data_IF_393483351624
#
_entry.id   IF_393483351624
#
_cell.length_a   1.000
_cell.length_b   1.000
_cell.length_c   1.000
_cell.angle_alpha   90.00
_cell.angle_beta   90.00
_cell.angle_gamma   90.00
#
_symmetry.space_group_name_H-M   'P 1'
#
loop_
_entity.id
_entity.type
_entity.pdbx_description
1 polymer ?
#
# COMPACT_ATOMS: atom_id res chain seq x y z
N UNK A 1 10.81 26.34 -39.40
CA UNK A 1 12.05 27.08 -38.23
C UNK A 1 12.61 26.17 -37.85
N UNK A 2 13.95 26.02 -37.58
CA UNK A 2 14.79 25.11 -37.31
C UNK A 2 14.57 23.62 -36.26
N UNK A 3 14.63 22.90 -36.40
CA UNK A 3 15.10 21.85 -35.57
C UNK A 3 16.05 21.44 -34.39
N UNK A 4 15.99 22.73 -33.64
CA UNK A 4 17.43 22.68 -32.73
C UNK A 4 17.31 21.07 -32.24
N UNK A 5 18.71 20.84 -32.25
CA UNK A 5 18.80 18.92 -31.51
C UNK A 5 19.33 19.65 -30.18
N UNK A 6 18.80 18.86 -29.41
CA UNK A 6 18.70 18.45 -27.79
C UNK A 6 20.18 17.80 -27.72
N UNK A 7 21.00 18.45 -27.06
CA UNK A 7 22.57 18.63 -26.72
C UNK A 7 22.43 16.92 -25.81
N UNK A 8 23.37 16.17 -26.58
CA UNK A 8 23.06 14.73 -26.02
C UNK A 8 23.63 14.40 -24.89
N UNK A 9 24.38 15.32 -23.78
CA UNK A 9 24.33 15.82 -22.53
C UNK A 9 23.54 15.42 -21.84
N UNK A 10 22.26 15.71 -22.42
CA UNK A 10 20.66 15.29 -20.74
C UNK A 10 20.76 14.38 -20.95
N UNK A 11 20.72 13.19 -22.14
CA UNK A 11 20.44 12.07 -22.26
C UNK A 11 21.15 11.19 -21.53
N UNK A 12 22.42 11.72 -21.60
CA UNK A 12 23.46 10.76 -20.72
C UNK A 12 23.59 10.74 -19.56
N UNK A 13 23.18 11.79 -18.54
CA UNK A 13 23.31 12.30 -17.37
C UNK A 13 21.84 11.42 -16.52
N UNK A 14 20.85 10.71 -17.57
CA UNK A 14 19.51 10.05 -17.02
C UNK A 14 19.97 8.35 -17.21
N UNK A 15 21.23 8.41 -17.78
CA UNK A 15 21.96 6.69 -18.11
C UNK A 15 22.65 6.36 -17.06
N UNK A 16 23.55 7.29 -16.82
CA UNK A 16 24.70 6.98 -15.49
C UNK A 16 24.68 6.65 -14.19
N UNK A 17 23.53 7.66 -14.15
CA UNK A 17 23.01 7.48 -12.60
C UNK A 17 22.15 6.22 -12.46
N UNK A 18 21.82 5.02 -13.22
CA UNK A 18 21.32 4.14 -13.37
C UNK A 18 22.22 2.52 -12.79
N UNK A 19 23.59 3.16 -12.39
CA UNK A 19 24.34 2.40 -11.95
C UNK A 19 25.07 2.24 -10.52
N UNK A 20 24.59 2.54 -9.75
CA UNK A 20 24.40 2.35 -8.21
C UNK A 20 24.35 1.56 -7.95
N UNK A 21 25.18 0.47 -7.61
CA UNK A 21 24.63 -0.85 -6.87
C UNK A 21 23.65 -0.48 -5.73
N UNK A 22 22.03 -1.53 -5.92
CA UNK A 22 21.58 -1.02 -4.70
C UNK A 22 22.27 -1.76 -3.61
N UNK A 23 22.46 -1.11 -2.69
CA UNK A 23 23.45 -1.33 -0.98
C UNK A 23 22.08 -2.25 -0.82
N UNK A 24 22.83 -4.22 -0.36
CA UNK A 24 21.89 -4.82 -0.07
C UNK A 24 21.27 -5.27 0.74
N UNK A 25 19.66 -5.20 1.14
CA UNK A 25 18.96 -5.20 1.89
C UNK A 25 19.13 -6.38 2.72
N UNK A 26 19.19 -6.46 3.77
CA UNK A 26 19.63 -7.11 5.28
C UNK A 26 18.89 -8.28 5.26
N UNK A 27 19.38 -9.23 5.10
CA UNK A 27 18.81 -10.80 5.58
C UNK A 27 18.08 -10.90 6.60
N UNK A 28 17.44 -10.12 7.54
CA UNK A 28 16.51 -10.49 8.62
C UNK A 28 15.13 -10.56 8.13
N UNK A 29 14.80 -11.83 8.77
CA UNK A 29 13.27 -11.94 8.61
C UNK A 29 11.96 -10.57 9.32
N UNK A 30 11.54 -9.93 8.57
CA UNK A 30 11.07 -8.83 9.01
C UNK A 30 10.50 -8.72 10.56
N UNK A 31 10.30 -9.62 10.71
CA UNK A 31 9.19 -10.00 12.13
C UNK A 31 10.34 -10.71 13.35
N UNK A 32 11.77 -10.56 12.96
CA UNK A 32 12.57 -11.53 14.49
C UNK A 32 13.06 -9.62 14.96
N UNK A 33 12.38 -10.18 16.22
CA UNK A 33 12.95 -8.65 17.19
C UNK A 33 14.36 -8.35 17.56
N UNK A 34 14.91 -9.58 17.67
CA UNK A 34 16.85 -9.52 18.00
C UNK A 34 16.98 -9.98 19.72
N UNK A 35 15.46 -9.48 20.14
CA UNK A 35 15.34 -9.29 21.87
C UNK A 35 14.95 -10.23 22.46
N UNK A 36 14.14 -11.14 21.67
CA UNK A 36 13.25 -12.55 22.23
C UNK A 36 14.54 -13.66 22.78
N UNK A 37 14.24 -13.81 24.32
CA UNK A 37 15.61 -14.83 24.52
C UNK A 37 15.32 -16.17 23.39
N UNK A 38 16.60 -16.94 22.91
CA UNK A 38 16.61 -18.10 22.58
C UNK A 38 17.16 -19.32 22.91
N UNK A 39 16.59 -20.08 22.77
CA UNK A 39 17.10 -21.49 24.33
C UNK A 39 16.21 -22.55 23.16
N UNK A 40 17.21 -23.53 23.89
CA UNK A 40 16.73 -25.32 22.94
C UNK A 40 14.97 -25.18 22.70
N UNK A 41 14.59 -25.19 21.41
CA UNK A 41 12.91 -25.53 21.50
C UNK A 41 11.94 -24.17 21.02
N UNK A 42 13.17 -23.04 21.52
CA UNK A 42 12.42 -21.88 21.29
C UNK A 42 13.29 -20.91 20.65
N UNK A 43 13.98 -21.22 19.34
CA UNK A 43 14.87 -20.28 18.48
C UNK A 43 14.65 -20.65 17.09
N UNK A 44 13.68 -20.54 16.79
CA UNK A 44 12.92 -20.53 15.46
C UNK A 44 12.56 -18.91 15.24
N UNK A 45 13.19 -19.01 13.29
CA UNK A 45 13.31 -17.71 13.02
C UNK A 45 11.57 -17.44 12.92
N UNK A 46 11.31 -16.75 13.51
CA UNK A 46 9.64 -16.21 12.97
C UNK A 46 9.63 -15.67 10.98
N UNK A 47 8.65 -16.32 10.72
CA UNK A 47 8.05 -16.73 9.02
C UNK A 47 6.97 -16.24 8.98
N UNK A 48 7.18 -15.48 8.01
CA UNK A 48 5.14 -15.17 7.70
C UNK A 48 4.81 -16.47 7.21
N UNK A 49 3.84 -16.82 7.05
CA UNK A 49 2.88 -18.19 6.50
C UNK A 49 1.65 -18.08 6.03
N UNK A 50 1.89 -18.77 4.45
CA UNK A 50 0.47 -18.58 3.95
C UNK A 50 -0.32 -19.43 3.90
N UNK A 51 -1.22 -19.35 4.64
CA UNK A 51 -2.52 -20.38 5.08
C UNK A 51 -3.75 -20.47 3.86
N UNK A 52 -3.26 -21.46 3.15
CA UNK A 52 -4.52 -21.58 2.15
C UNK A 52 -5.41 -22.46 2.62
N UNK A 53 -6.69 -22.00 2.68
CA UNK A 53 -7.64 -23.10 3.43
C UNK A 53 -9.04 -23.48 2.02
N UNK A 54 -9.78 -25.11 2.45
CA UNK A 54 -10.79 -24.94 1.28
C UNK A 54 -11.86 -25.19 2.15
N UNK A 55 -13.41 -24.27 1.67
CA UNK A 55 -14.73 -25.38 1.96
C UNK A 55 -15.14 -25.84 1.35
N UNK A 56 -15.63 -27.17 1.53
CA UNK A 56 -16.39 -28.14 0.78
C UNK A 56 -15.85 -28.27 -0.30
N UNK A 57 -14.75 -28.07 -0.41
CA UNK A 57 -13.41 -28.49 -1.96
C UNK A 57 -13.52 -27.10 -2.34
N UNK A 58 -14.08 -25.98 -2.43
CA UNK A 58 -13.90 -25.01 -2.90
C UNK A 58 -12.20 -23.92 -2.25
N UNK A 59 -11.46 -23.55 -2.87
CA UNK A 59 -10.61 -22.73 -3.04
C UNK A 59 -10.92 -21.60 -2.28
N UNK A 60 -10.40 -21.08 -0.88
CA UNK A 60 -11.13 -19.55 -0.93
C UNK A 60 -9.60 -19.32 -0.90
N UNK A 61 -9.60 -17.49 -0.24
CA UNK A 61 -8.96 -16.55 -0.06
C UNK A 61 -7.66 -16.46 0.52
N UNK A 62 -6.62 -17.14 0.67
CA UNK A 62 -5.49 -17.18 1.62
C UNK A 62 -5.17 -16.53 2.36
N UNK A 63 -4.87 -16.81 3.96
CA UNK A 63 -4.85 -15.94 4.90
C UNK A 63 -3.40 -15.69 4.73
N UNK A 64 -3.22 -14.90 5.50
CA UNK A 64 -1.56 -14.56 6.62
C UNK A 64 -1.74 -15.15 7.51
N UNK A 65 -0.91 -15.37 7.70
CA UNK A 65 -0.21 -15.80 9.68
C UNK A 65 1.09 -15.73 9.90
N UNK A 66 1.69 -15.78 11.00
CA UNK A 66 2.84 -15.73 11.70
C UNK A 66 3.20 -17.07 12.56
N UNK A 67 4.15 -17.31 12.00
CA UNK A 67 4.72 -19.09 12.24
C UNK A 67 5.09 -18.39 14.05
N UNK A 68 5.09 -19.34 15.09
CA UNK A 68 5.88 -19.75 16.34
C UNK A 68 7.53 -19.17 16.38
N UNK A 69 8.29 -18.79 17.12
CA UNK A 69 9.02 -19.52 18.12
C UNK A 69 9.61 -20.59 18.27
N UNK A 70 8.73 -21.60 18.60
CA UNK A 70 9.05 -23.24 19.00
C UNK A 70 8.29 -23.84 17.68
N UNK A 71 8.02 -25.39 17.58
CA UNK A 71 7.26 -25.97 17.23
C UNK A 71 8.37 -26.66 15.99
N UNK A 72 7.72 -27.29 14.97
CA UNK A 72 8.47 -27.80 13.79
C UNK A 72 8.10 -26.27 13.01
N UNK A 73 9.43 -26.36 12.21
CA UNK A 73 9.77 -25.25 11.28
C UNK A 73 8.21 -25.85 9.68
N UNK A 74 8.18 -24.89 9.17
CA UNK A 74 7.03 -24.80 8.21
C UNK A 74 7.71 -25.14 6.50
N UNK A 75 7.61 -25.61 5.56
CA UNK A 75 7.96 -26.38 4.87
C UNK A 75 8.24 -24.70 3.65
N UNK A 76 9.10 -24.28 2.82
CA UNK A 76 9.02 -23.48 2.45
C UNK A 76 8.66 -23.28 0.93
N UNK A 77 7.85 -24.44 0.46
CA UNK A 77 6.87 -24.51 -0.71
C UNK A 77 5.63 -25.32 -0.25
N UNK A 78 4.46 -24.85 -1.57
CA UNK A 78 3.29 -25.48 -0.72
C UNK A 78 3.33 -27.38 -1.28
N UNK A 79 3.58 -28.21 -0.19
CA UNK A 79 3.53 -29.95 -0.43
C UNK A 79 2.18 -30.23 -1.47
N UNK A 80 2.69 -30.92 -2.59
CA UNK A 80 1.52 -31.38 -3.66
C UNK A 80 0.01 -32.10 -3.26
N UNK A 81 0.16 -32.84 -1.97
CA UNK A 81 -0.72 -33.28 -1.89
C UNK A 81 -0.97 -32.97 0.01
N UNK A 82 -0.75 -32.41 0.36
CA UNK A 82 -1.04 -32.31 2.30
C UNK A 82 -1.70 -31.57 2.34
N UNK A 83 -2.71 -31.25 2.07
CA UNK A 83 -3.71 -30.45 2.85
C UNK A 83 -4.51 -31.46 4.21
N UNK A 84 -4.58 -30.88 5.51
CA UNK A 84 -5.02 -31.58 6.63
C UNK A 84 -6.77 -30.83 6.85
N UNK A 85 -7.45 -32.09 7.41
CA UNK A 85 -8.46 -31.34 7.83
C UNK A 85 -7.93 -30.36 8.78
N UNK A 86 -9.34 -29.46 8.83
CA UNK A 86 -9.17 -28.59 10.13
C UNK A 86 -10.26 -28.94 11.31
N UNK A 87 -9.97 -29.04 12.41
CA UNK A 87 -10.92 -29.26 13.42
C UNK A 87 -11.26 -28.31 14.98
N UNK A 88 -11.89 -28.09 15.29
CA UNK A 88 -11.97 -27.42 16.54
C UNK A 88 -11.60 -28.40 17.74
N UNK A 89 -10.86 -27.53 19.04
CA UNK A 89 -10.83 -28.86 20.01
C UNK A 89 -12.02 -28.33 20.79
N UNK A 90 -11.99 -29.80 22.03
CA UNK A 90 -13.20 -29.26 22.23
C UNK A 90 -12.62 -29.72 23.94
N UNK A 91 -12.47 -28.64 24.88
CA UNK A 91 -12.93 -27.24 24.74
C UNK A 91 -12.35 -26.56 23.64
N UNK A 92 -12.96 -25.25 23.24
CA UNK A 92 -12.41 -24.67 22.36
C UNK A 92 -11.41 -24.03 22.61
N UNK A 93 -11.32 -23.79 23.51
CA UNK A 93 -10.27 -23.21 24.28
C UNK A 93 -8.18 -23.69 23.94
N UNK A 94 -8.62 -24.73 23.86
CA UNK A 94 -7.52 -26.13 23.43
C UNK A 94 -6.28 -25.92 24.89
N UNK A 95 -6.73 -25.64 25.70
CA UNK A 95 -5.77 -25.34 27.33
C UNK A 95 -5.69 -26.95 27.26
N UNK A 96 -6.69 -28.06 26.97
CA UNK A 96 -7.02 -29.51 27.63
C UNK A 96 -6.71 -30.41 26.95
N UNK A 97 -7.13 -31.59 27.36
CA UNK A 97 -6.81 -32.67 26.14
C UNK A 97 -8.10 -32.55 25.59
N UNK A 98 -8.04 -32.78 24.16
CA UNK A 98 -9.69 -31.92 23.59
C UNK A 98 -10.02 -33.75 23.62
N UNK A 99 -11.67 -33.38 23.86
CA UNK A 99 -12.72 -34.03 23.46
C UNK A 99 -12.97 -34.75 22.50
N UNK A 100 -12.65 -33.35 21.20
CA UNK A 100 -12.77 -33.86 19.94
C UNK A 100 -11.91 -34.83 19.47
N UNK A 101 -11.87 -35.54 17.96
CA UNK A 101 -10.52 -35.97 17.44
C UNK A 101 -9.89 -34.97 16.33
N UNK A 102 -8.79 -35.25 16.80
CA UNK A 102 -7.89 -34.26 16.45
C UNK A 102 -6.62 -35.12 15.95
N UNK A 103 -6.33 -36.35 15.63
CA UNK A 103 -5.69 -37.09 15.05
C UNK A 103 -5.53 -36.79 13.52
N UNK A 104 -4.14 -36.14 13.13
CA UNK A 104 -4.09 -36.03 11.63
C UNK A 104 -4.93 -34.80 10.98
N UNK A 105 -5.40 -34.34 12.25
CA UNK A 105 -5.72 -32.22 11.67
C UNK A 105 -5.21 -31.37 11.80
N UNK A 106 -5.64 -30.29 11.44
CA UNK A 106 -5.04 -28.89 11.97
C UNK A 106 -5.84 -28.19 12.85
N UNK A 107 -5.41 -28.35 14.21
CA UNK A 107 -5.89 -28.13 15.83
C UNK A 107 -6.32 -26.32 15.44
N UNK A 108 -7.57 -25.99 15.48
CA UNK A 108 -7.71 -24.73 15.20
C UNK A 108 -8.28 -24.19 16.88
N UNK A 109 -7.55 -23.29 17.64
CA UNK A 109 -7.81 -22.81 18.88
C UNK A 109 -8.24 -21.38 18.65
N UNK A 110 -8.70 -21.06 19.39
CA UNK A 110 -8.70 -19.55 19.94
C UNK A 110 -7.55 -18.95 21.40
N UNK A 111 -7.08 -17.70 21.06
CA UNK A 111 -6.43 -17.28 22.11
C UNK A 111 -6.58 -16.83 23.34
N UNK A 112 -6.66 -17.29 24.48
CA UNK A 112 -7.22 -16.73 25.64
C UNK A 112 -6.77 -18.19 26.68
N UNK A 113 -7.58 -17.79 28.02
CA UNK A 113 -7.28 -18.48 29.17
C UNK A 113 -5.35 -19.67 29.59
N UNK A 114 -5.19 -19.92 28.39
CA UNK A 114 -3.93 -20.65 28.83
C UNK A 114 -2.57 -19.79 27.77
N UNK A 115 -1.21 -20.28 28.24
CA UNK A 115 -0.35 -19.92 27.04
C UNK A 115 0.31 -20.79 25.95
N UNK A 116 0.62 -19.97 24.85
CA UNK A 116 0.83 -20.62 23.57
C UNK A 116 0.91 -21.91 23.51
N UNK A 117 2.46 -22.04 24.42
CA UNK A 117 3.36 -23.14 24.64
C UNK A 117 2.03 -24.30 25.57
N UNK A 118 0.91 -24.36 26.32
CA UNK A 118 0.58 -25.14 26.52
C UNK A 118 -0.71 -25.23 25.28
N UNK A 119 -1.31 -24.59 24.86
CA UNK A 119 -2.30 -24.35 23.50
C UNK A 119 -1.51 -25.52 22.35
N UNK A 120 -0.35 -25.42 22.61
CA UNK A 120 0.61 -26.41 21.31
C UNK A 120 0.76 -27.46 21.65
N UNK A 121 0.93 -28.08 23.16
CA UNK A 121 1.29 -28.97 24.02
C UNK A 121 -0.25 -30.21 23.32
N UNK A 122 -1.16 -29.57 24.36
CA UNK A 122 -2.58 -29.59 24.03
C UNK A 122 -2.72 -30.53 22.96
N UNK A 123 -2.72 -29.37 21.81
CA UNK A 123 -3.04 -30.14 20.23
C UNK A 123 -2.36 -30.95 20.00
N UNK A 124 -0.65 -31.31 20.27
CA UNK A 124 0.38 -32.24 19.61
C UNK A 124 -0.25 -33.54 20.56
N UNK A 125 -0.61 -33.68 21.45
CA UNK A 125 -0.80 -34.55 22.73
C UNK A 125 -2.21 -35.00 21.90
N UNK A 126 -3.52 -34.38 21.47
CA UNK A 126 -4.49 -34.83 20.70
C UNK A 126 -4.32 -35.69 19.82
N UNK A 127 -3.24 -35.59 18.84
CA UNK A 127 -2.69 -36.16 17.76
C UNK A 127 -2.63 -35.13 16.59
N UNK A 128 -3.09 -33.83 16.76
CA UNK A 128 -2.73 -32.55 15.34
C UNK A 128 -1.78 -32.63 15.10
N UNK A 129 -1.65 -32.33 13.61
CA UNK A 129 -0.29 -32.46 13.11
C UNK A 129 0.31 -30.74 12.55
N UNK A 130 -0.90 -30.04 13.31
CA UNK A 130 -0.11 -28.50 13.21
C UNK A 130 -1.35 -27.78 14.36
N UNK A 131 -1.07 -26.99 14.50
CA UNK A 131 -2.03 -25.47 15.17
C UNK A 131 -2.38 -24.44 14.49
N UNK A 132 -2.96 -23.77 14.15
CA UNK A 132 -3.86 -23.58 13.82
C UNK A 132 -4.55 -22.21 14.87
N UNK A 133 -3.70 -20.93 15.21
CA UNK A 133 -4.41 -20.13 16.92
C UNK A 133 -4.69 -19.00 16.08
N UNK A 134 -6.63 -18.59 16.34
CA UNK A 134 -6.58 -17.29 16.16
C UNK A 134 -6.39 -16.37 17.09
N UNK A 135 -5.74 -15.28 16.49
CA UNK A 135 -5.59 -14.37 17.52
C UNK A 135 -7.28 -13.58 18.13
N UNK A 136 -7.23 -12.78 19.28
CA UNK A 136 -8.05 -11.93 19.78
C UNK A 136 -8.35 -10.65 18.79
N UNK A 137 -7.39 -10.20 18.28
CA UNK A 137 -7.13 -9.05 17.74
C UNK A 137 -7.10 -9.02 16.14
N UNK A 138 -7.12 -8.43 15.37
CA UNK A 138 -6.76 -8.25 13.99
C UNK A 138 -5.41 -8.43 13.50
N UNK A 139 -4.57 -7.59 14.50
CA UNK A 139 -3.02 -7.41 14.11
C UNK A 139 -2.31 -9.16 15.11
N UNK A 140 -1.60 -8.74 14.53
CA UNK A 140 -0.46 -10.66 14.17
C UNK A 140 0.04 -10.65 15.45
N UNK A 141 0.26 -11.19 16.53
CA UNK A 141 1.11 -10.81 17.58
C UNK A 141 1.99 -11.73 17.60
N UNK A 142 3.45 -11.75 17.89
CA UNK A 142 4.86 -13.15 17.70
C UNK A 142 4.39 -13.62 19.02
N UNK A 143 4.83 -15.27 18.65
CA UNK A 143 4.63 -15.97 19.25
C UNK A 143 6.06 -16.35 19.97
N UNK A 144 6.53 -15.68 20.75
CA UNK A 144 7.54 -15.90 21.74
C UNK A 144 7.54 -16.73 22.83
N UNK A 145 8.76 -16.97 23.66
CA UNK A 145 9.07 -17.56 24.66
C UNK A 145 9.95 -16.65 25.55
N UNK A 146 9.26 -17.01 27.18
CA UNK A 146 9.84 -16.23 28.18
C UNK A 146 11.09 -16.95 28.93
N UNK A 147 11.52 -15.80 29.77
CA UNK A 147 13.07 -16.64 30.31
C UNK A 147 12.35 -17.52 31.13
N UNK A 148 11.41 -17.72 31.49
CA UNK A 148 10.69 -18.67 32.96
C UNK A 148 10.20 -20.26 32.15
N UNK A 149 10.08 -19.66 30.31
CA UNK A 149 9.34 -21.06 30.04
C UNK A 149 10.82 -21.99 29.90
N UNK A 150 10.14 -23.46 30.41
CA UNK A 150 10.71 -24.64 30.37
C UNK A 150 11.09 -25.10 28.94
N UNK A 151 12.17 -25.48 28.32
CA UNK A 151 12.44 -25.80 26.69
C UNK A 151 11.07 -26.60 26.27
N UNK A 152 10.60 -26.04 25.36
CA UNK A 152 9.28 -26.58 24.86
C UNK A 152 9.43 -27.70 23.77
N UNK A 153 9.34 -29.14 23.81
CA UNK A 153 9.28 -29.92 23.29
C UNK A 153 8.12 -29.73 22.21
N UNK A 154 8.12 -29.56 21.31
CA UNK A 154 6.89 -29.36 20.12
C UNK A 154 7.15 -30.04 18.79
N UNK A 155 6.76 -31.03 18.43
CA UNK A 155 7.07 -31.50 16.85
C UNK A 155 5.65 -30.63 15.80
N UNK A 156 5.04 -30.32 16.58
CA UNK A 156 4.20 -29.54 15.21
C UNK A 156 4.06 -28.14 14.72
N UNK A 157 4.22 -27.23 13.53
CA UNK A 157 4.28 -26.00 13.39
C UNK A 157 3.01 -25.49 14.41
N UNK A 158 3.24 -24.21 14.46
CA UNK A 158 2.39 -23.08 14.82
C UNK A 158 2.10 -21.76 14.28
N UNK A 159 0.82 -21.66 14.04
CA UNK A 159 0.76 -20.55 13.16
C UNK A 159 -0.45 -19.61 13.96
N UNK A 160 -0.11 -18.20 14.10
CA UNK A 160 -0.87 -17.29 14.13
C UNK A 160 -1.75 -16.62 13.28
N UNK A 161 -2.89 -16.41 12.93
CA UNK A 161 -3.77 -15.85 12.35
C UNK A 161 -4.80 -14.72 13.15
N UNK A 162 -5.35 -13.68 12.18
CA UNK A 162 -5.97 -12.45 12.49
C UNK A 162 -7.20 -13.04 13.36
N UNK A 163 -7.97 -12.36 14.08
CA UNK A 163 -9.33 -12.74 14.72
C UNK A 163 -10.71 -12.81 13.12
N UNK A 164 -10.02 -11.64 12.25
CA UNK A 164 -11.06 -11.70 11.03
C UNK A 164 -10.95 -13.01 10.39
N UNK A 165 -9.54 -13.23 10.06
CA UNK A 165 -9.59 -14.14 9.50
C UNK A 165 -9.57 -15.64 9.96
N UNK A 166 -9.57 -15.59 11.53
CA UNK A 166 -9.71 -17.07 12.07
C UNK A 166 -11.34 -17.06 11.88
N UNK A 167 -12.12 -16.31 12.17
CA UNK A 167 -13.55 -15.81 12.54
C UNK A 167 -14.01 -16.99 11.10
N UNK A 168 -13.31 -16.62 10.22
CA UNK A 168 -13.68 -16.47 8.70
C UNK A 168 -13.63 -19.08 8.48
N UNK A 169 -12.65 -19.16 9.03
CA UNK A 169 -12.16 -20.34 9.41
C UNK A 169 -13.66 -21.43 10.25
N UNK A 170 -13.36 -20.92 11.75
CA UNK A 170 -14.29 -21.38 12.34
C UNK A 170 -15.73 -21.55 12.66
N UNK A 171 -16.09 -20.31 11.58
CA UNK A 171 -17.63 -20.31 11.29
C UNK A 171 -18.06 -21.42 10.40
N UNK A 172 -17.12 -21.49 9.11
CA UNK A 172 -17.21 -22.58 8.11
C UNK A 172 -17.28 -23.96 9.04
N UNK A 173 -16.74 -24.34 10.13
CA UNK A 173 -16.44 -25.53 10.92
C UNK A 173 -17.76 -25.54 11.39
N UNK A 174 -17.99 -24.46 12.00
CA UNK A 174 -19.46 -24.52 12.79
C UNK A 174 -20.40 -24.33 12.36
N UNK A 175 -20.60 -24.68 10.93
CA UNK A 175 -21.52 -24.40 10.13
C UNK A 175 -22.05 -26.11 9.40
N UNK A 176 -21.24 -26.65 9.93
CA UNK A 176 -20.74 -28.28 9.48
C UNK A 176 -20.40 -28.23 8.33
N UNK A 177 -19.62 -27.43 7.40
CA UNK A 177 -18.85 -27.53 6.19
C UNK A 177 -17.51 -28.13 6.37
N UNK A 178 -16.98 -29.12 5.32
CA UNK A 178 -15.22 -29.91 5.70
C UNK A 178 -14.63 -28.50 5.20
N UNK A 179 -13.49 -28.50 6.02
CA UNK A 179 -12.38 -27.27 6.07
C UNK A 179 -11.03 -28.34 5.83
N UNK A 180 -10.58 -28.08 4.92
CA UNK A 180 -9.51 -28.85 4.41
C UNK A 180 -8.60 -27.33 4.70
N UNK A 181 -6.82 -27.70 5.41
CA UNK A 181 -6.05 -26.59 5.33
C UNK A 181 -4.88 -26.97 5.14
N UNK A 182 -4.11 -25.36 4.35
CA UNK A 182 -2.47 -26.01 3.78
C UNK A 182 -1.54 -25.14 4.54
N UNK A 183 -0.52 -24.98 4.60
CA UNK A 183 0.25 -24.09 5.47
C UNK A 183 1.74 -24.33 5.26
N UNK A 184 2.26 -23.34 4.92
CA UNK A 184 3.68 -22.97 3.70
C UNK A 184 4.21 -21.72 4.07
N UNK A 185 5.55 -21.58 4.55
CA UNK A 185 6.48 -20.46 4.89
C UNK A 185 7.18 -20.07 3.56
N UNK A 186 6.76 -19.58 2.40
CA UNK A 186 7.63 -19.17 1.27
C UNK A 186 8.68 -18.39 1.42
N UNK A 187 9.62 -18.68 0.92
CA UNK A 187 10.83 -17.93 0.98
C UNK A 187 10.72 -16.70 0.48
N UNK A 188 11.01 -15.34 1.32
CA UNK A 188 10.85 -14.12 0.13
C UNK A 188 12.32 -13.98 -0.83
N UNK A 189 12.11 -13.87 -2.13
CA UNK A 189 12.82 -13.67 -3.02
C UNK A 189 13.97 -12.52 -3.01
N UNK A 190 15.07 -12.53 -3.16
CA UNK A 190 16.60 -11.91 -2.56
C UNK A 190 16.10 -10.18 -3.68
N UNK A 191 15.29 -10.68 -4.90
CA UNK A 191 15.35 -9.12 -5.51
C UNK A 191 13.77 -9.26 -5.74
N UNK A 192 13.08 -7.87 -5.82
CA UNK A 192 11.78 -7.59 -5.84
C UNK A 192 11.95 -6.53 -7.41
N UNK A 193 11.70 -7.37 -7.89
CA UNK A 193 11.66 -6.51 -9.54
C UNK A 193 10.46 -5.05 -9.37
N UNK A 194 9.73 -5.13 -8.57
CA UNK A 194 8.81 -4.39 -8.61
C UNK A 194 9.50 -3.20 -8.41
N UNK A 195 10.08 -3.06 -7.20
CA UNK A 195 10.81 -1.35 -6.59
C UNK A 195 11.38 -0.96 -7.72
N UNK A 196 12.17 -1.54 -8.47
CA UNK A 196 12.63 -0.20 -9.20
C UNK A 196 11.84 -0.28 -10.66
N UNK A 197 10.77 -0.98 -10.56
CA UNK A 197 9.78 -0.40 -11.75
C UNK A 197 9.08 0.83 -11.38
N UNK A 198 8.76 0.73 -9.45
CA UNK A 198 8.07 1.97 -8.96
C UNK A 198 8.68 2.67 -8.93
N UNK A 199 10.33 2.91 -8.29
CA UNK A 199 11.02 3.95 -8.60
C UNK A 199 10.80 4.87 -9.89
N UNK A 200 11.41 3.94 -10.73
CA UNK A 200 11.05 4.74 -12.27
C UNK A 200 9.92 5.33 -12.74
N UNK A 201 9.09 4.58 -12.20
CA UNK A 201 7.56 5.16 -12.65
C UNK A 201 7.23 6.19 -11.55
N UNK A 202 7.32 6.86 -10.63
CA UNK A 202 7.69 7.90 -9.41
C UNK A 202 8.20 9.29 -9.84
N UNK A 203 10.03 8.63 -10.54
CA UNK A 203 10.73 9.70 -11.02
C UNK A 203 10.39 10.10 -12.07
N UNK A 204 9.66 9.15 -13.18
CA UNK A 204 9.93 9.64 -14.59
C UNK A 204 8.31 10.42 -14.43
N UNK A 205 7.77 10.10 -13.63
CA UNK A 205 6.30 11.35 -13.42
C UNK A 205 6.79 12.16 -13.11
N UNK A 206 7.20 12.86 -11.93
CA UNK A 206 7.87 13.96 -11.53
C UNK A 206 8.65 14.97 -12.75
N UNK A 207 9.92 13.95 -13.32
CA UNK A 207 10.43 14.31 -14.43
C UNK A 207 9.44 15.00 -15.71
N UNK A 208 8.27 13.83 -15.94
CA UNK A 208 7.52 14.33 -17.12
C UNK A 208 6.74 15.88 -16.73
N UNK A 209 6.04 15.30 -15.65
CA UNK A 209 5.34 16.62 -14.94
C UNK A 209 5.85 17.96 -14.96
N UNK A 210 7.56 18.21 -14.24
CA UNK A 210 8.30 19.56 -14.65
C UNK A 210 8.46 19.92 -15.56
N UNK A 211 8.80 19.05 -16.65
CA UNK A 211 9.19 19.53 -18.41
C UNK A 211 7.94 19.95 -19.18
N UNK A 212 6.79 19.49 -18.52
CA UNK A 212 5.52 19.09 -18.93
C UNK A 212 5.33 20.66 -19.80
N UNK A 213 5.29 21.39 -19.34
CA UNK A 213 4.34 22.95 -19.95
C UNK A 213 5.27 23.72 -21.42
N UNK A 214 6.66 23.10 -21.05
CA UNK A 214 7.37 24.05 -22.00
C UNK A 214 7.42 22.45 -23.43
N UNK A 215 7.87 21.50 -23.27
CA UNK A 215 7.87 20.41 -23.65
C UNK A 215 6.50 19.92 -24.68
N UNK A 216 4.90 19.98 -23.75
CA UNK A 216 4.24 19.29 -24.16
C UNK A 216 3.05 21.04 -24.28
N UNK A 217 3.06 21.57 -23.49
CA UNK A 217 2.49 22.82 -24.13
C UNK A 217 3.26 23.97 -24.86
N UNK A 218 4.52 23.85 -24.97
CA UNK A 218 4.97 24.50 -25.68
C UNK A 218 5.22 26.15 -25.01
N UNK A 219 4.99 26.32 -23.72
CA UNK A 219 4.90 27.73 -23.87
C UNK A 219 6.39 28.20 -22.70
N UNK A 220 7.04 28.97 -23.79
CA UNK A 220 8.48 29.08 -22.79
C UNK A 220 8.06 29.38 -21.32
N UNK A 221 9.44 29.09 -20.25
CA UNK A 221 9.27 29.37 -18.79
C UNK A 221 9.26 31.00 -18.62
N UNK A 222 8.42 31.48 -17.64
CA UNK A 222 8.49 33.16 -18.36
C UNK A 222 9.71 33.73 -17.10
N UNK A 223 10.51 34.31 -17.34
CA UNK A 223 11.69 34.96 -16.54
C UNK A 223 10.79 35.86 -15.49
N UNK A 224 10.75 34.95 -14.59
CA UNK A 224 10.00 35.96 -12.93
C UNK A 224 10.36 37.06 -12.96
N UNK A 225 9.50 37.93 -13.62
CA UNK A 225 9.86 39.79 -13.45
C UNK A 225 10.51 40.58 -12.86
N UNK A 226 11.06 41.11 -13.03
CA UNK A 226 11.95 41.97 -12.28
C UNK A 226 10.98 42.79 -11.60
N UNK A 227 10.77 42.65 -10.44
CA UNK A 227 9.63 43.75 -9.36
C UNK A 227 10.93 44.43 -8.87
N UNK A 228 11.25 45.44 -9.20
CA UNK A 228 11.52 47.02 -8.64
C UNK A 228 10.76 47.99 -8.26
N UNK A 229 11.01 48.61 -7.32
CA UNK A 229 10.62 50.35 -6.16
C UNK A 229 8.95 50.22 -6.03
N UNK A 230 9.35 49.57 -4.15
CA UNK A 230 8.65 50.62 -3.50
C UNK A 230 7.72 50.41 -2.52
N UNK A 231 7.99 50.43 -1.09
CA UNK A 231 7.77 50.31 -0.01
C UNK A 231 7.98 49.11 1.06
N UNK A 232 8.42 50.09 2.49
CA UNK A 232 9.11 50.04 3.51
C UNK A 232 8.20 48.81 4.12
N UNK A 233 7.76 47.61 3.51
CA UNK A 233 6.88 46.61 4.45
C UNK A 233 7.87 44.93 3.92
N UNK A 234 8.06 44.28 5.19
CA UNK A 234 8.73 43.57 5.49
C UNK A 234 8.69 42.18 4.65
N UNK A 235 8.61 42.15 3.25
CA UNK A 235 8.25 40.93 2.93
C UNK A 235 8.47 39.55 3.15
N UNK A 236 9.15 39.05 4.06
CA UNK A 236 9.64 38.05 4.59
C UNK A 236 8.65 37.79 6.24
N UNK A 237 8.24 38.89 6.39
CA UNK A 237 6.94 38.19 7.58
C UNK A 237 5.88 37.98 7.22
N UNK A 238 5.40 38.83 6.31
CA UNK A 238 3.79 37.82 5.70
C UNK A 238 3.87 36.95 4.49
N UNK A 239 5.11 36.97 4.32
CA UNK A 239 5.54 35.31 3.45
C UNK A 239 5.50 34.43 4.63
N UNK A 240 6.38 34.55 5.45
CA UNK A 240 6.34 33.34 6.31
C UNK A 240 5.41 32.68 6.98
N UNK A 241 4.38 34.43 7.71
CA UNK A 241 3.04 34.15 7.77
C UNK A 241 1.83 33.39 7.05
N UNK A 242 1.90 33.77 5.91
CA UNK A 242 1.45 32.97 4.71
C UNK A 242 1.73 31.67 4.54
N UNK A 243 2.51 31.24 4.79
CA UNK A 243 3.40 30.06 4.48
C UNK A 243 3.06 29.16 5.80
N UNK A 244 2.99 29.68 6.81
CA UNK A 244 3.01 28.90 8.33
C UNK A 244 1.27 28.56 8.25
N UNK A 245 0.79 29.42 7.90
CA UNK A 245 -0.57 29.69 7.93
C UNK A 245 -1.16 27.83 6.96
N UNK A 246 -0.88 28.18 5.69
CA UNK A 246 -0.95 26.81 4.27
C UNK A 246 -0.21 25.51 5.13
N UNK A 247 0.59 25.63 5.36
CA UNK A 247 1.57 24.27 6.53
C UNK A 247 0.59 23.73 7.17
N UNK A 248 0.02 24.81 8.25
CA UNK A 248 -0.56 24.52 9.32
C UNK A 248 -2.15 23.82 8.58
N UNK A 249 -2.84 24.47 7.93
CA UNK A 249 -4.08 24.47 7.02
C UNK A 249 -3.96 22.67 6.86
N UNK A 250 -2.61 22.16 6.06
CA UNK A 250 -2.29 21.21 5.25
C UNK A 250 -2.27 20.21 6.32
N UNK A 251 -1.51 20.12 7.67
CA UNK A 251 -1.64 19.71 8.59
C UNK A 251 -2.59 18.83 9.28
N UNK A 252 -3.55 19.88 9.58
CA UNK A 252 -4.81 19.60 10.21
C UNK A 252 -5.80 19.18 9.80
N UNK A 253 -5.78 19.60 8.02
CA UNK A 253 -7.09 19.08 7.18
C UNK A 253 -6.35 17.58 6.93
N UNK A 254 -5.26 17.39 6.47
CA UNK A 254 -5.16 15.52 6.47
C UNK A 254 -4.75 15.04 7.36
N UNK A 255 -4.67 15.59 8.73
CA UNK A 255 -5.08 14.75 9.80
C UNK A 255 -6.40 14.59 10.35
N UNK A 256 -7.41 15.27 9.96
CA UNK A 256 -8.71 15.51 10.31
C UNK A 256 -8.95 14.11 9.43
N UNK A 257 -8.70 13.95 7.97
CA UNK A 257 -9.00 13.43 6.70
C UNK A 257 -8.75 11.36 7.32
N UNK A 258 -7.58 11.78 7.87
CA UNK A 258 -6.73 10.36 8.01
C UNK A 258 -7.57 9.77 9.75
N UNK A 259 -7.85 10.58 10.23
CA UNK A 259 -8.53 10.30 11.50
C UNK A 259 -10.29 10.10 11.00
N UNK A 260 -10.77 10.63 10.18
CA UNK A 260 -11.98 10.21 9.56
C UNK A 260 -12.15 8.93 9.06
N UNK A 261 -11.19 8.57 8.09
CA UNK A 261 -10.69 7.19 7.38
C UNK A 261 -10.30 6.38 8.35
N UNK A 262 -10.27 6.77 9.33
CA UNK A 262 -9.87 5.41 10.72
C UNK A 262 -10.74 5.10 11.29
N UNK A 263 -11.33 6.12 11.90
CA UNK A 263 -12.53 5.76 12.58
C UNK A 263 -14.12 5.59 11.93
N UNK A 264 -13.98 5.76 10.62
CA UNK A 264 -15.12 5.44 9.83
C UNK A 264 -14.33 4.55 8.49
N UNK A 265 -13.75 3.41 8.95
CA UNK A 265 -12.67 1.88 8.24
C UNK A 265 -14.24 1.52 7.96
N UNK A 266 -15.17 1.62 7.14
CA UNK A 266 -16.20 0.95 6.60
C UNK A 266 -16.02 0.86 5.31
N UNK A 267 -16.88 0.23 4.35
CA UNK A 267 -17.08 0.10 2.99
C UNK A 267 -17.44 1.04 2.05
N UNK A 268 -17.75 1.68 2.95
CA UNK A 268 -18.83 2.86 2.43
C UNK A 268 -17.61 4.13 2.50
N UNK A 269 -16.86 4.70 3.00
CA UNK A 269 -15.72 5.63 2.83
C UNK A 269 -14.49 4.73 2.31
N UNK A 270 -13.96 3.80 1.72
CA UNK A 270 -13.69 3.08 0.46
C UNK A 270 -13.81 3.30 -0.23
N UNK A 271 -15.39 3.48 -0.93
CA UNK A 271 -15.74 3.84 -2.09
C UNK A 271 -16.20 5.52 -2.58
N UNK A 272 -15.93 6.05 -1.40
CA UNK A 272 -15.94 7.47 -1.60
C UNK A 272 -14.68 7.59 -1.96
N UNK A 273 -13.28 7.16 -1.28
CA UNK A 273 -11.82 7.32 -1.93
C UNK A 273 -11.71 6.98 -3.47
N UNK A 274 -12.70 5.79 -4.07
CA UNK A 274 -12.49 5.38 -5.14
C UNK A 274 -13.29 6.19 -5.81
N UNK A 275 -14.56 7.16 -5.46
CA UNK A 275 -15.15 8.15 -6.29
C UNK A 275 -14.21 9.74 -6.78
N UNK A 276 -13.34 10.10 -5.62
CA UNK A 276 -12.77 11.18 -5.17
C UNK A 276 -11.21 11.41 -6.21
N UNK A 277 -10.93 9.54 -6.35
CA UNK A 277 -9.66 8.96 -7.43
C UNK A 277 -10.31 9.22 -8.77
N UNK A 278 -11.60 8.70 -9.47
CA UNK A 278 -11.94 8.74 -10.43
C UNK A 278 -12.18 10.05 -10.79
N UNK A 279 -12.93 11.18 -10.05
CA UNK A 279 -12.82 12.33 -10.32
C UNK A 279 -11.70 13.17 -10.86
N UNK A 280 -10.71 13.06 -9.92
CA UNK A 280 -9.39 13.58 -9.69
C UNK A 280 -8.98 13.05 -11.22
N UNK A 281 -8.60 11.58 -11.23
CA UNK A 281 -8.74 11.10 -12.83
C UNK A 281 -9.01 11.42 -13.97
N UNK A 282 -10.27 11.98 -14.05
CA UNK A 282 -11.50 12.27 -15.45
C UNK A 282 -10.48 13.81 -15.51
N UNK A 283 -10.08 14.48 -14.51
CA UNK A 283 -9.28 15.84 -14.35
C UNK A 283 -8.22 15.36 -15.70
N UNK A 284 -7.23 14.63 -14.98
CA UNK A 284 -6.04 14.36 -15.02
C UNK A 284 -5.71 13.83 -16.67
N UNK A 285 -6.66 12.94 -16.55
CA UNK A 285 -7.01 12.55 -18.44
C UNK A 285 -7.13 13.24 -18.90
N UNK A 286 -7.87 14.26 -19.18
CA UNK A 286 -8.79 15.08 -20.02
C UNK A 286 -7.39 16.28 -20.05
N UNK A 287 -7.22 16.60 -18.97
CA UNK A 287 -5.65 17.66 -19.29
C UNK A 287 -4.25 17.08 -19.79
N UNK A 288 -4.18 15.48 -19.46
CA UNK A 288 -2.65 14.96 -20.04
C UNK A 288 -3.39 14.63 -21.99
N UNK A 289 -4.09 14.19 -22.11
CA UNK A 289 -4.62 13.78 -23.58
C UNK A 289 -5.09 15.10 -24.02
N UNK A 290 -5.80 16.02 -23.72
CA UNK A 290 -6.33 17.22 -24.50
C UNK A 290 -4.94 18.39 -24.97
N UNK A 291 -3.86 18.35 -23.91
CA UNK A 291 -2.20 18.56 -24.60
C UNK A 291 -1.19 17.48 -25.11
N UNK A 292 -1.09 16.48 -25.14
CA UNK A 292 -0.82 16.02 -26.13
C UNK A 292 -1.62 16.16 -27.34
N UNK A 293 -3.22 15.70 -27.89
CA UNK A 293 -3.64 16.02 -29.11
C UNK A 293 -3.42 17.11 -29.88
N UNK A 294 -3.85 18.15 -29.17
CA UNK A 294 -3.33 19.53 -29.15
C UNK A 294 -1.88 19.97 -29.98
N UNK A 295 -0.92 19.20 -29.23
CA UNK A 295 0.62 19.45 -29.63
C UNK A 295 0.65 18.19 -30.91
N UNK A 296 0.05 17.45 -31.06
CA UNK A 296 0.19 16.40 -32.30
C UNK A 296 -0.79 16.85 -33.34
N UNK A 297 -1.59 17.46 -33.00
CA UNK A 297 -2.98 18.49 -34.37
C UNK A 297 -3.06 19.34 -33.55
N UNK A 298 -2.19 20.44 -34.24
CA UNK A 298 -2.23 22.12 -34.00
C UNK A 298 -3.56 23.10 -34.32
N UNK A 299 -4.07 21.91 -35.63
CA UNK A 299 -5.59 22.25 -35.67
C UNK A 299 -6.71 21.84 -34.91
N UNK A 300 -6.69 20.87 -34.54
CA UNK A 300 -7.39 21.08 -32.60
C UNK A 300 -7.29 21.84 -31.78
N UNK A 301 -6.46 22.76 -32.06
CA UNK A 301 -6.28 23.63 -30.83
C UNK A 301 -7.61 25.08 -30.96
N UNK A 302 -7.59 24.60 -32.05
CA UNK A 302 -8.73 26.25 -32.23
C UNK A 302 -10.74 25.42 -32.24
N UNK A 303 -10.57 24.60 -32.74
CA UNK A 303 -12.03 23.78 -32.58
C UNK A 303 -12.66 23.62 -31.73
N UNK A 304 -13.61 25.03 -32.21
CA UNK A 304 -14.35 25.35 -31.03
C UNK A 304 -16.32 24.99 -31.44
N UNK A 305 -16.68 24.41 -30.54
CA UNK A 305 -18.60 24.63 -30.91
C UNK A 305 -19.18 25.29 -30.02
N UNK A 306 -20.11 25.46 -30.12
CA UNK A 306 -20.77 26.25 -29.26
C UNK A 306 -22.17 25.40 -28.73
N UNK A 307 -22.52 24.99 -27.17
CA UNK A 307 -23.23 23.89 -27.18
C UNK A 307 -24.69 25.00 -26.22
N UNK A 308 -25.66 24.82 -26.57
CA UNK A 308 -26.60 25.81 -26.17
C UNK A 308 -26.83 25.65 -24.65
N UNK A 309 -26.36 25.10 -23.72
CA UNK A 309 -25.84 25.48 -22.48
C UNK A 309 -24.99 25.47 -21.39
N UNK A 310 -23.63 25.25 -22.39
CA UNK A 310 -22.24 25.87 -22.26
C UNK A 310 -21.85 26.72 -22.60
N UNK A 311 -21.95 26.93 -23.71
CA UNK A 311 -21.18 28.14 -24.58
C UNK A 311 -20.36 27.30 -25.49
N UNK A 312 -19.49 28.07 -25.84
CA UNK A 312 -18.17 27.43 -26.75
C UNK A 312 -17.01 26.70 -26.19
N UNK A 313 -16.82 25.35 -26.47
CA UNK A 313 -16.40 23.90 -25.87
C UNK A 313 -15.61 23.78 -26.81
N UNK A 314 -14.35 23.75 -26.50
CA UNK A 314 -13.28 23.01 -27.09
C UNK A 314 -13.87 21.70 -27.71
N UNK A 315 -13.73 21.16 -29.13
CA UNK A 315 -14.11 19.71 -29.63
C UNK A 315 -13.18 18.48 -28.62
N UNK A 316 -12.04 18.97 -28.53
CA UNK A 316 -10.78 18.17 -28.09
C UNK A 316 -11.90 17.50 -26.56
N UNK A 317 -12.29 18.25 -25.90
CA UNK A 317 -12.79 18.28 -24.09
C UNK A 317 -13.68 17.57 -24.22
N UNK A 318 -14.66 17.93 -25.65
CA UNK A 318 -16.18 17.04 -26.01
C UNK A 318 -15.98 15.61 -26.13
N UNK A 319 -14.80 15.37 -26.68
CA UNK A 319 -14.48 14.15 -27.05
C UNK A 319 -13.29 13.05 -26.03
N UNK A 320 -12.95 13.66 -25.18
CA UNK A 320 -11.35 13.25 -24.06
C UNK A 320 -12.58 13.30 -23.03
N UNK A 321 -13.38 13.83 -22.58
CA UNK A 321 -14.03 13.76 -21.01
C UNK A 321 -14.60 12.24 -20.97
N UNK A 322 -15.81 11.93 -22.16
CA UNK A 322 -16.67 11.30 -22.46
C UNK A 322 -15.74 9.80 -22.17
N UNK A 323 -14.41 10.05 -23.03
CA UNK A 323 -13.61 8.49 -23.25
C UNK A 323 -12.72 8.01 -21.67
N UNK A 324 -12.66 9.59 -21.46
CA UNK A 324 -12.19 8.92 -19.61
C UNK A 324 -12.87 8.69 -18.95
N UNK A 325 -14.21 9.64 -18.62
CA UNK A 325 -15.46 8.53 -17.74
C UNK A 325 -15.49 7.62 -18.18
N UNK A 326 -15.73 6.68 -19.78
CA UNK A 326 -16.11 5.39 -19.54
C UNK A 326 -14.71 4.81 -18.94
N UNK A 327 -14.05 4.74 -18.81
CA UNK A 327 -11.99 4.48 -18.78
C UNK A 327 -12.44 4.36 -16.63
N UNK A 328 -12.63 5.56 -16.66
CA UNK A 328 -12.63 5.25 -15.18
C UNK A 328 -13.45 4.65 -14.47
N UNK A 329 -15.15 4.55 -14.75
CA UNK A 329 -16.38 3.80 -14.38
C UNK A 329 -16.05 2.37 -14.84
N UNK A 330 -15.29 2.04 -15.91
CA UNK A 330 -14.42 0.68 -16.55
C UNK A 330 -13.71 -0.02 -15.85
N UNK A 331 -12.83 1.12 -15.06
CA UNK A 331 -11.70 0.35 -14.02
C UNK A 331 -12.43 0.00 -12.63
N UNK A 332 -13.32 1.32 -11.91
CA UNK A 332 -13.99 0.81 -11.36
C UNK A 332 -14.61 -0.38 -10.78
N UNK A 333 -15.88 -0.57 -11.69
CA UNK A 333 -16.40 -1.71 -12.00
C UNK A 333 -15.46 -3.17 -11.69
N UNK A 334 -14.35 -3.11 -12.68
CA UNK A 334 -13.18 -4.56 -12.79
C UNK A 334 -11.88 -3.86 -11.74
N UNK A 335 -12.26 -3.44 -10.86
CA UNK A 335 -10.86 -3.31 -9.74
C UNK A 335 -9.93 -4.47 -9.21
N UNK A 336 -11.02 -5.56 -9.06
CA UNK A 336 -10.58 -6.26 -8.43
C UNK A 336 -9.81 -7.55 -9.30
N UNK A 337 -9.84 -7.34 -10.78
CA UNK A 337 -9.18 -8.02 -11.87
C UNK A 337 -7.63 -7.59 -11.71
N UNK A 338 -6.79 -8.54 -11.99
CA UNK A 338 -5.56 -8.95 -11.59
C UNK A 338 -4.69 -8.21 -12.29
N UNK A 339 -5.32 -7.64 -13.46
CA UNK A 339 -5.01 -6.33 -14.26
C UNK A 339 -5.47 -4.95 -14.39
N UNK A 340 -6.45 -4.55 -13.30
CA UNK A 340 -6.64 -3.49 -12.83
C UNK A 340 -5.62 -2.48 -12.54
N UNK A 341 -4.06 -2.82 -11.76
CA UNK A 341 -3.57 -2.07 -11.56
C UNK A 341 -2.96 -1.64 -12.93
N UNK A 342 -2.98 -2.14 -14.03
CA UNK A 342 -2.42 -0.80 -15.38
C UNK A 342 -3.27 0.36 -15.40
N UNK A 343 -4.61 -0.09 -15.10
CA UNK A 343 -5.49 1.26 -15.59
C UNK A 343 -5.46 2.28 -14.32
N UNK A 344 -5.27 1.56 -12.51
CA UNK A 344 -4.84 2.56 -11.82
C UNK A 344 -4.10 3.44 -11.55
N UNK A 345 -2.71 2.71 -12.34
CA UNK A 345 -1.61 3.45 -12.34
C UNK A 345 -1.17 4.45 -13.48
N UNK A 346 -1.93 4.27 -14.66
CA UNK A 346 -2.24 5.04 -15.87
C UNK A 346 -3.07 6.40 -15.32
N UNK A 347 -4.57 6.15 -14.58
CA UNK A 347 -4.73 7.25 -14.35
C UNK A 347 -4.31 8.24 -12.87
N UNK A 348 -3.85 7.90 -12.24
CA UNK A 348 -2.52 8.00 -10.94
C UNK A 348 -1.99 9.16 -11.53
N UNK A 349 -0.85 8.30 -12.77
CA UNK A 349 -0.06 9.46 -13.26
C UNK A 349 -0.52 10.76 -13.78
N UNK A 350 -1.71 10.40 -14.37
CA UNK A 350 -2.43 11.18 -15.33
C UNK A 350 -2.91 12.32 -14.38
N UNK A 351 -3.81 11.99 -13.24
CA UNK A 351 -4.03 12.89 -12.11
C UNK A 351 -2.39 13.50 -11.38
N UNK A 352 -1.52 12.51 -11.13
CA UNK A 352 -0.43 13.76 -10.51
C UNK A 352 0.56 14.21 -11.13
N UNK A 353 0.58 14.38 -12.68
CA UNK A 353 0.37 15.13 -13.78
C UNK A 353 0.25 16.48 -13.71
N UNK A 354 -1.38 16.53 -13.22
CA UNK A 354 -2.07 17.39 -13.97
C UNK A 354 -2.01 18.38 -12.55
N UNK A 355 -1.71 17.80 -10.82
CA UNK A 355 -1.59 18.54 -9.67
C UNK A 355 -0.41 19.22 -9.36
N UNK A 356 0.37 18.30 -9.99
CA UNK A 356 2.22 19.18 -10.50
C UNK A 356 2.13 19.98 -11.45
N UNK A 357 1.10 20.36 -12.21
CA UNK A 357 0.94 21.56 -13.30
C UNK A 357 -0.02 22.62 -12.52
N UNK A 358 -0.94 21.98 -11.59
CA UNK A 358 -1.92 22.99 -11.28
C UNK A 358 -1.12 23.45 -9.54
N UNK A 359 -0.41 23.24 -8.90
CA UNK A 359 0.05 23.51 -7.84
C UNK A 359 1.55 24.06 -8.12
N UNK A 360 1.33 25.50 -7.50
CA UNK A 360 2.52 26.30 -7.76
C UNK A 360 2.88 26.66 -6.65
N UNK A 361 4.22 26.37 -6.38
CA UNK A 361 4.72 26.51 -4.82
C UNK A 361 5.44 28.05 -4.86
N UNK A 362 5.12 29.42 -4.17
CA UNK A 362 5.42 30.65 -4.57
C UNK A 362 6.33 30.66 -4.01
N UNK A 363 7.15 30.18 -3.67
CA UNK A 363 8.72 30.05 -2.71
C UNK A 363 9.34 28.78 -2.74
N UNK A 364 10.82 28.47 -2.64
CA UNK A 364 11.35 27.97 -2.30
C UNK A 364 11.32 27.36 -0.96
N UNK A 365 10.87 28.78 0.15
CA UNK A 365 10.74 28.66 1.39
C UNK A 365 9.80 27.86 1.83
N UNK A 366 8.71 28.12 0.90
CA UNK A 366 7.12 26.93 1.16
C UNK A 366 7.26 25.63 0.91
N UNK A 367 8.02 25.63 0.00
CA UNK A 367 8.55 24.39 -0.43
C UNK A 367 8.91 23.22 0.26
N UNK A 368 10.31 23.85 1.30
CA UNK A 368 10.93 23.01 2.40
C UNK A 368 10.28 23.31 3.29
N UNK A 369 9.50 24.26 3.70
CA UNK A 369 8.70 24.35 5.15
C UNK A 369 8.00 22.59 5.44
N UNK A 370 6.94 22.92 3.50
CA UNK A 370 6.31 22.00 3.66
C UNK A 370 6.89 20.42 3.57
N UNK A 371 7.84 20.53 2.77
CA UNK A 371 8.74 18.85 3.28
C UNK A 371 9.20 18.46 4.64
N UNK A 372 9.27 19.57 5.34
CA UNK A 372 9.61 19.39 6.92
C UNK A 372 8.82 18.65 7.17
N UNK A 373 7.60 19.67 7.40
CA UNK A 373 6.15 19.03 8.23
C UNK A 373 5.80 18.22 7.67
N UNK A 374 6.05 17.68 6.02
CA UNK A 374 5.18 15.98 5.76
C UNK A 374 6.12 15.13 6.37
N UNK A 375 7.79 15.46 7.08
CA UNK A 375 8.59 14.54 7.25
C UNK A 375 7.93 13.93 8.78
N UNK A 376 8.18 15.14 9.65
CA UNK A 376 7.23 15.12 10.41
C UNK A 376 6.03 14.56 10.84
N UNK A 377 5.03 14.33 10.49
CA UNK A 377 3.78 14.30 9.87
C UNK A 377 4.03 12.63 9.76
N UNK A 378 5.07 12.19 8.86
CA UNK A 378 5.19 10.36 8.94
C UNK A 378 5.29 10.16 9.74
N UNK A 379 6.43 10.87 10.34
CA UNK A 379 6.75 9.91 11.84
C UNK A 379 5.51 9.63 13.25
N UNK A 380 4.90 10.94 13.12
CA UNK A 380 4.06 10.74 14.26
C UNK A 380 2.84 9.67 13.45
N UNK A 381 2.15 9.80 12.68
CA UNK A 381 1.18 8.92 12.35
C UNK A 381 1.79 7.45 12.53
N UNK A 382 2.68 7.18 12.41
CA UNK A 382 3.94 5.63 11.79
C UNK A 382 3.84 5.56 13.56
N UNK A 383 4.59 6.59 14.04
CA UNK A 383 5.33 5.84 15.30
C UNK A 383 4.38 6.13 16.52
N UNK A 384 3.94 7.36 16.50
CA UNK A 384 3.82 8.32 17.90
C UNK A 384 1.66 7.73 18.06
N UNK A 385 1.12 7.51 16.65
CA UNK A 385 -0.46 7.62 16.93
C UNK A 385 -0.52 6.21 17.26
N UNK A 386 0.48 4.58 17.81
CA UNK A 386 -0.35 3.84 18.45
C UNK A 386 -0.02 3.90 19.86
N UNK A 387 0.93 4.84 20.33
CA UNK A 387 0.44 5.16 21.72
C UNK A 387 -0.46 5.67 21.98
N UNK A 388 -1.19 6.32 21.24
CA UNK A 388 -2.34 6.76 21.91
C UNK A 388 -3.95 6.05 21.34
N UNK A 389 -3.75 5.49 20.00
CA UNK A 389 -4.67 4.69 19.85
C UNK A 389 -4.89 2.89 20.11
N UNK A 390 -3.21 2.56 20.38
CA UNK A 390 -3.20 1.26 20.22
C UNK A 390 -2.77 1.02 19.22
N UNK A 391 -3.28 0.79 18.31
CA UNK A 391 -2.59 0.74 16.82
C UNK A 391 -2.49 2.21 15.77
N UNK A 392 -1.28 1.99 14.79
CA UNK A 392 -1.37 2.76 14.09
C UNK A 392 -2.05 3.07 13.04
N UNK A 393 -2.70 3.99 13.01
CA UNK A 393 -3.33 4.97 12.36
C UNK A 393 -3.15 4.65 10.85
N UNK A 394 -1.55 5.40 10.48
CA UNK A 394 -1.41 4.86 8.77
C UNK A 394 -1.29 3.81 8.24
N UNK A 395 -0.95 2.67 9.58
CA UNK A 395 -1.01 1.33 8.75
C UNK A 395 -2.68 1.00 8.73
N UNK A 396 -3.37 1.44 9.59
CA UNK A 396 -4.95 0.63 10.01
C UNK A 396 -5.63 1.13 8.60
N UNK A 397 -5.26 2.68 8.23
CA UNK A 397 -5.83 3.33 7.05
C UNK A 397 -5.26 2.71 5.22
N UNK A 398 -3.71 2.50 5.26
CA UNK A 398 -3.31 1.92 4.47
C UNK A 398 -3.38 0.83 3.53
N UNK A 399 -3.71 -0.02 4.89
CA UNK A 399 -4.82 -1.93 5.26
C UNK A 399 -5.93 -1.35 3.92
N UNK A 400 -6.98 -0.70 4.81
CA UNK A 400 -8.33 -0.61 4.54
C UNK A 400 -8.74 -1.58 4.95
N UNK A 401 -10.36 -1.87 4.77
CA UNK A 401 -11.34 -2.97 5.08
C UNK A 401 -11.16 -4.33 4.32
N UNK A 402 -10.76 -5.68 5.36
CA UNK A 402 -10.60 -6.81 4.32
C UNK A 402 -11.39 -6.73 3.54
N UNK A 403 -12.82 -6.47 3.19
CA UNK A 403 -14.36 -7.13 2.03
C UNK A 403 -14.22 -5.56 1.76
N UNK A 404 -13.19 -4.58 1.28
CA UNK A 404 -13.29 -3.38 1.15
C UNK A 404 -12.60 -3.13 -0.79
N UNK A 405 -12.98 -2.32 -1.51
CA UNK A 405 -12.59 -2.32 -1.90
C UNK A 405 -10.87 -1.24 -2.33
N UNK A 406 -9.67 -1.59 -2.72
CA UNK A 406 -8.09 -1.33 -2.25
C UNK A 406 -8.29 0.18 -2.75
N UNK A 407 -7.23 0.81 -1.64
CA UNK A 407 -7.33 1.92 -2.00
C UNK A 407 -6.47 2.27 -3.06
N UNK A 408 -6.86 3.47 -3.69
CA UNK A 408 -6.73 3.45 -5.31
C UNK A 408 -5.47 4.83 -5.22
N UNK A 409 -5.19 5.38 -4.35
CA UNK A 409 -4.45 6.53 -4.02
C UNK A 409 -2.65 6.11 -3.92
N UNK A 410 -2.26 5.29 -4.93
CA UNK A 410 -0.81 4.63 -4.71
C UNK A 410 -0.62 4.08 -5.98
N UNK A 411 0.34 4.22 -6.72
CA UNK A 411 1.11 3.36 -7.85
C UNK A 411 0.94 1.90 -7.19
N UNK A 412 0.56 0.71 -7.87
CA UNK A 412 0.66 -0.86 -7.84
C UNK A 412 2.06 -1.03 -8.79
N UNK A 413 2.63 -2.01 -8.10
CA UNK A 413 3.11 -3.38 -8.83
C UNK A 413 3.05 -4.69 -8.69
N UNK A 414 3.08 -5.98 -9.68
CA UNK A 414 2.90 -7.24 -9.15
C UNK A 414 3.95 -7.50 -9.21
N UNK A 415 4.37 -8.24 -7.52
CA UNK A 415 5.07 -8.90 -7.17
C UNK A 415 5.51 -10.23 -8.38
N UNK A 416 5.84 -10.12 -9.13
CA UNK A 416 6.55 -11.31 -10.19
C UNK A 416 7.00 -12.43 -9.34
N UNK A 417 7.72 -12.67 -8.40
CA UNK A 417 8.42 -13.73 -7.75
C UNK A 417 8.12 -13.68 -6.66
N UNK A 418 7.24 -13.21 -6.13
CA UNK A 418 6.56 -13.25 -4.34
C UNK A 418 5.51 -14.45 -4.86
N UNK A 419 5.62 -15.54 -4.43
CA UNK A 419 4.37 -16.45 -4.35
C UNK A 419 3.26 -16.22 -3.25
N UNK A 420 3.44 -14.89 -2.75
CA UNK A 420 2.03 -14.07 -2.14
C UNK A 420 1.60 -13.48 -2.90
N UNK A 421 1.66 -13.41 -4.15
CA UNK A 421 0.68 -12.87 -5.28
C UNK A 421 0.40 -11.17 -4.79
N UNK A 422 1.25 -10.60 -4.17
CA UNK A 422 0.82 -9.26 -3.64
C UNK A 422 1.25 -8.02 -4.72
N UNK A 423 0.97 -6.89 -3.98
CA UNK A 423 1.34 -6.02 -4.53
C UNK A 423 2.71 -4.94 -3.85
N UNK A 424 3.44 -4.32 -4.48
CA UNK A 424 4.34 -3.57 -3.86
C UNK A 424 3.41 -2.12 -4.28
N UNK A 425 3.74 -0.84 -3.10
CA UNK A 425 2.56 0.22 -3.20
C UNK A 425 3.54 1.16 -2.78
N UNK A 426 3.44 2.29 -3.47
CA UNK A 426 4.33 3.71 -3.50
C UNK A 426 2.85 4.72 -3.28
N UNK A 427 2.71 5.48 -2.44
CA UNK A 427 1.38 6.23 -1.76
C UNK A 427 1.87 7.88 -2.86
N UNK A 428 0.83 8.34 -3.50
CA UNK A 428 0.92 9.52 -4.09
C UNK A 428 1.60 10.90 -3.56
N UNK A 429 1.43 11.05 -2.33
CA UNK A 429 2.20 11.97 -1.79
C UNK A 429 3.26 11.76 -1.50
N UNK A 430 4.11 10.66 -1.44
CA UNK A 430 5.45 10.42 -1.47
C UNK A 430 6.11 10.92 -2.83
N UNK A 431 5.02 11.06 -3.95
CA UNK A 431 5.87 11.24 -5.34
C UNK A 431 5.34 13.25 -5.62
N UNK A 432 4.19 13.23 -4.94
CA UNK A 432 4.01 14.52 -5.10
C UNK A 432 4.57 15.28 -4.29
N UNK A 433 4.89 15.85 -3.16
CA UNK A 433 5.35 16.48 -2.17
C UNK A 433 7.09 16.80 -2.33
N UNK A 434 8.21 15.77 -3.07
CA UNK A 434 9.08 15.80 -3.44
C UNK A 434 8.99 16.46 -4.81
N UNK A 435 7.85 15.99 -5.62
CA UNK A 435 7.66 16.38 -6.92
C UNK A 435 7.37 17.87 -7.28
N UNK A 436 7.05 18.35 -6.20
CA UNK A 436 6.03 20.08 -6.55
C UNK A 436 7.65 21.21 -6.12
N UNK A 437 8.77 19.97 -5.35
CA UNK A 437 9.71 21.28 -5.20
C UNK A 437 10.60 20.91 -6.52
N UNK A 438 10.85 19.59 -7.16
CA UNK A 438 11.46 19.53 -8.67
C UNK A 438 10.60 20.59 -9.55
N UNK A 439 9.26 20.58 -9.89
CA UNK A 439 8.61 21.11 -10.75
C UNK A 439 8.94 22.48 -10.52
N UNK A 440 8.90 23.25 -9.05
CA UNK A 440 9.41 24.63 -8.89
C UNK A 440 10.52 24.75 -8.96
N UNK A 441 11.42 24.01 -9.26
CA UNK A 441 13.12 24.26 -9.65
C UNK A 441 13.20 24.30 -10.81
N UNK A 442 12.78 23.29 -11.74
CA UNK A 442 12.81 23.71 -13.00
C UNK A 442 11.45 24.52 -13.75
N UNK A 443 10.88 25.37 -13.40
CA UNK A 443 9.67 26.22 -14.00
C UNK A 443 10.76 27.63 -13.40
#
# INVERSE_FOLDING_TARGET
MALRTIPPRVLLLSVVLLAAPAAGAGTGSEFDDGTSPKFPGCDNTLQKVKVTYWVDGDERSSLTGISARFGAVLPDAAPDDEKQRAAVPSPESGCAKSSAPLAGSVAVAVRGECTFIEKAKAAEAGGAVALLLVNDEDDLQRMVCSDKDSPPNIGIPVVMVSKSAGDKVQSAIGDGSKVDILMYAPLKPSFDGAIPFLWMMAVGTVACASVWTVVVVGEEPTKQGDVSLGGEENPDAEVVELQANTALVFIVTSSLVLLFLFFFNSNWSAWLLVCLFCLGSLQGMEFVVSSLVVRLCQRCREAKVKLPALGNVKVVTLVVLPLAFIFAVTWAAHQDSPVAWVGQNLMGICMMILVLQVVHMPNIKVASALLVSAFFYDIFWVFISPLIFKKSVMITVARGSDDGPSLPMVLKMPKEFDSWNGYDMIGFGDILFPGLLVAFSFR
#
